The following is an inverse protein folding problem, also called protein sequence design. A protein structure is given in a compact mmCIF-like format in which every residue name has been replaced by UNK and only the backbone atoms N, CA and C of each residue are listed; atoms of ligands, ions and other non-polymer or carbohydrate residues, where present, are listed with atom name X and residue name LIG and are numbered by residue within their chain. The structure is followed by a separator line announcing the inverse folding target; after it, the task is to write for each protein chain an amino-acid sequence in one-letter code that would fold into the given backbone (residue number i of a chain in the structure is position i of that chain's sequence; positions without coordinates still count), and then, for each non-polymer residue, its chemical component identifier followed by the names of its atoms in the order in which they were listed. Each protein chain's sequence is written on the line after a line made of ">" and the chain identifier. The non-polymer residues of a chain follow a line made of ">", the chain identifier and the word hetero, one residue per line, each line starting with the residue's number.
data_IF_362923063458
#
_entry.id   IF_362923063458
#
_cell.length_a   1.000
_cell.length_b   1.000
_cell.length_c   1.000
_cell.angle_alpha   90.00
_cell.angle_beta   90.00
_cell.angle_gamma   90.00
#
_symmetry.space_group_name_H-M   'P 1'
#
loop_
_entity.id
_entity.type
_entity.pdbx_description
1 polymer ?
#
# COMPACT_ATOMS: atom_id res chain seq x y z
N UNK A 1 -3.40 15.87 12.72
CA UNK A 1 -4.39 14.51 11.82
C UNK A 1 -3.31 14.32 10.66
N UNK A 2 -3.23 13.03 10.97
CA UNK A 2 -2.44 12.25 10.05
C UNK A 2 -3.05 11.37 9.00
N UNK A 3 -2.71 11.53 7.74
CA UNK A 3 -3.50 10.78 6.54
C UNK A 3 -2.71 9.53 6.84
N UNK A 4 -3.31 8.17 6.06
CA UNK A 4 -2.84 7.42 5.98
C UNK A 4 -1.89 6.96 4.97
N UNK A 5 -0.67 6.55 5.53
CA UNK A 5 0.62 6.06 4.83
C UNK A 5 1.33 7.31 5.07
N UNK A 6 1.26 7.93 6.18
CA UNK A 6 2.46 8.66 6.60
C UNK A 6 3.07 8.13 7.95
N UNK A 7 4.76 8.86 7.94
CA UNK A 7 5.79 8.07 8.93
C UNK A 7 5.31 9.10 10.15
N UNK A 8 5.07 8.13 11.41
CA UNK A 8 4.75 9.22 12.35
C UNK A 8 6.04 10.03 13.07
N UNK A 9 6.37 10.90 13.43
CA UNK A 9 7.16 11.80 14.00
C UNK A 9 6.97 12.20 15.56
N UNK A 10 8.16 12.37 15.97
CA UNK A 10 7.86 12.51 17.99
C UNK A 10 7.21 13.80 17.93
N UNK A 11 6.62 14.36 16.93
CA UNK A 11 5.82 15.64 17.33
C UNK A 11 4.29 15.62 17.00
N UNK A 12 4.22 14.04 16.67
CA UNK A 12 2.76 14.13 16.24
C UNK A 12 1.87 13.11 17.41
N UNK A 13 2.34 12.49 18.46
CA UNK A 13 2.21 12.13 19.65
C UNK A 13 2.25 12.34 21.00
N UNK A 14 1.31 12.37 21.63
CA UNK A 14 1.74 12.97 22.88
C UNK A 14 1.35 11.68 23.87
N UNK A 15 2.12 11.63 25.17
CA UNK A 15 1.44 10.96 26.11
C UNK A 15 0.13 11.09 27.14
N UNK A 16 -0.92 10.59 27.16
CA UNK A 16 -1.78 11.26 27.84
C UNK A 16 -2.28 10.11 28.89
N UNK A 17 -2.54 10.21 30.38
CA UNK A 17 -2.77 9.21 31.41
C UNK A 17 -4.25 9.31 31.55
N UNK A 18 -4.54 7.85 30.87
CA UNK A 18 -5.80 7.93 30.96
C UNK A 18 -6.57 6.38 31.86
N UNK A 19 -7.79 5.89 32.16
CA UNK A 19 -8.07 5.33 33.56
C UNK A 19 -7.64 3.87 32.95
N UNK A 20 -7.21 2.67 33.59
CA UNK A 20 -7.22 1.17 33.09
C UNK A 20 -8.72 0.96 31.97
N UNK A 21 -8.93 0.33 31.30
CA UNK A 21 -10.05 0.02 30.54
C UNK A 21 -9.68 -0.94 29.38
N UNK A 22 -10.59 -2.48 29.19
CA UNK A 22 -10.29 -3.33 28.53
C UNK A 22 -10.43 -2.74 26.83
N UNK A 23 -11.14 -1.49 26.63
CA UNK A 23 -11.44 -1.40 25.05
C UNK A 23 -9.50 -0.15 25.15
N UNK A 24 -9.05 -0.27 26.14
CA UNK A 24 -7.38 0.12 25.75
C UNK A 24 -6.77 -0.94 25.52
N UNK A 25 -6.89 -1.94 25.86
CA UNK A 25 -5.70 -3.14 25.32
C UNK A 25 -4.51 -2.61 24.24
N UNK A 26 -5.34 -2.18 23.45
CA UNK A 26 -4.34 -2.38 21.79
C UNK A 26 -4.31 -1.00 22.08
N UNK A 27 -4.30 0.00 22.90
CA UNK A 27 -3.44 1.48 22.80
C UNK A 27 -2.01 1.45 22.66
N UNK A 28 -1.00 2.08 22.16
CA UNK A 28 0.29 1.99 22.24
C UNK A 28 0.37 2.53 23.29
N UNK A 29 1.18 2.13 24.01
CA UNK A 29 1.44 2.53 25.56
C UNK A 29 2.42 3.80 26.00
N UNK A 30 3.56 3.93 24.61
CA UNK A 30 4.72 4.77 24.95
C UNK A 30 4.66 5.63 23.17
N UNK A 31 4.82 6.75 23.38
CA UNK A 31 5.00 7.46 22.00
C UNK A 31 6.27 7.00 21.07
N UNK A 32 7.52 6.35 22.22
CA UNK A 32 8.51 5.83 21.38
C UNK A 32 8.68 4.51 20.44
N UNK A 33 7.56 3.88 20.78
CA UNK A 33 6.16 2.34 19.89
C UNK A 33 6.12 3.23 18.85
N UNK A 34 5.14 4.17 18.49
CA UNK A 34 4.66 4.43 17.35
C UNK A 34 5.38 5.48 16.35
N UNK A 35 6.96 5.82 17.12
CA UNK A 35 8.05 6.78 16.07
C UNK A 35 8.72 5.99 15.35
N UNK A 36 8.01 6.55 13.73
CA UNK A 36 8.77 5.67 12.44
C UNK A 36 8.10 4.60 12.39
N UNK A 37 6.42 4.23 12.39
CA UNK A 37 5.42 3.36 11.98
C UNK A 37 4.64 4.22 11.37
N UNK A 38 4.60 3.31 10.31
CA UNK A 38 2.96 4.05 9.11
C UNK A 38 1.91 4.10 9.43
N UNK A 39 1.00 4.93 9.98
CA UNK A 39 -0.54 5.08 9.68
C UNK A 39 -1.19 4.07 8.20
N UNK A 40 -1.69 3.19 9.41
CA UNK A 40 -2.51 2.55 7.91
C UNK A 40 -3.60 2.94 8.04
N UNK A 41 -4.46 3.71 8.64
CA UNK A 41 -5.75 4.64 8.58
C UNK A 41 -5.63 5.97 8.40
N UNK A 42 -6.80 6.76 8.13
CA UNK A 42 -6.41 8.23 8.91
C UNK A 42 -7.04 8.54 9.88
N UNK A 43 -5.71 9.12 11.37
CA UNK A 43 -6.29 10.02 12.84
C UNK A 43 -6.22 10.96 12.56
N UNK A 44 -7.23 10.90 13.69
CA UNK A 44 -7.62 12.63 13.53
C UNK A 44 -7.08 12.83 15.05
N UNK A 45 -6.66 14.57 15.15
CA UNK A 45 -6.47 14.65 16.17
C UNK A 45 -7.00 14.67 17.46
N UNK A 46 -6.16 14.09 18.50
CA UNK A 46 -7.11 13.18 19.88
C UNK A 46 -7.47 11.79 19.48
N UNK A 47 -7.10 10.88 18.19
CA UNK A 47 -7.64 9.81 18.65
C UNK A 47 -6.49 8.97 19.41
N UNK A 48 -6.72 8.02 20.11
CA UNK A 48 -6.27 7.15 20.57
C UNK A 48 -5.28 6.01 19.59
N UNK A 49 -4.05 6.68 19.38
CA UNK A 49 -3.25 5.07 18.54
C UNK A 49 -3.36 3.95 18.88
N UNK A 50 -4.01 2.68 18.09
CA UNK A 50 -4.21 1.59 18.39
C UNK A 50 -3.18 0.89 17.42
N UNK A 51 -2.75 -0.22 17.80
CA UNK A 51 -1.58 -0.99 17.52
C UNK A 51 -2.11 -1.48 15.68
N UNK A 52 -3.61 -1.72 15.59
CA UNK A 52 -4.20 -1.83 14.19
C UNK A 52 -3.91 -0.32 13.32
N UNK A 53 -3.97 0.93 13.61
CA UNK A 53 -3.79 1.96 13.05
C UNK A 53 -2.38 1.91 12.61
N UNK A 54 -1.51 1.46 13.00
CA UNK A 54 -0.07 1.56 12.43
C UNK A 54 0.75 0.28 11.67
N UNK A 55 1.44 0.24 11.31
CA UNK A 55 2.13 -0.85 10.59
C UNK A 55 4.15 -0.75 10.52
N UNK A 56 4.50 -1.41 10.68
CA UNK A 56 6.07 -0.81 10.00
C UNK A 56 5.89 -0.60 8.44
N UNK A 57 7.13 -0.06 8.09
CA UNK A 57 7.51 0.42 6.91
C UNK A 57 7.95 -0.67 6.51
N UNK A 58 7.12 -1.00 5.29
CA UNK A 58 7.62 -2.45 4.54
C UNK A 58 8.78 -1.58 3.53
N UNK A 59 10.05 -2.92 4.15
CA UNK A 59 11.57 -2.87 2.98
C UNK A 59 11.30 -3.25 1.38
N UNK A 60 11.88 -2.85 0.96
CA UNK A 60 11.96 -3.25 -0.52
C UNK A 60 12.78 -4.86 -0.28
N UNK A 61 12.08 -5.42 -1.02
CA UNK A 61 12.92 -7.16 -0.64
C UNK A 61 14.01 -7.07 -2.31
N UNK A 62 15.08 -7.66 -1.51
CA UNK A 62 16.35 -7.63 -2.18
C UNK A 62 15.91 -8.33 -3.83
N UNK A 63 16.67 -7.30 -4.73
CA UNK A 63 16.36 -7.47 -5.76
C UNK A 63 15.14 -7.49 -6.14
N UNK A 64 14.13 -6.41 -6.13
CA UNK A 64 13.21 -5.83 -6.11
C UNK A 64 13.11 -3.90 -6.59
N UNK A 65 12.40 -4.03 -7.29
CA UNK A 65 12.59 -2.07 -7.34
C UNK A 65 11.12 -1.75 -7.46
N UNK A 66 11.06 -0.07 -7.03
CA UNK A 66 9.63 0.17 -6.73
C UNK A 66 9.32 1.28 -8.17
N UNK A 67 8.24 1.23 -8.69
CA UNK A 67 7.74 1.87 -9.26
C UNK A 67 6.22 2.33 -9.59
N UNK A 68 5.70 3.62 -9.65
CA UNK A 68 4.65 4.14 -10.06
C UNK A 68 3.24 3.11 -10.77
N UNK A 69 2.93 2.93 -10.22
CA UNK A 69 1.30 1.80 -10.88
C UNK A 69 -0.04 2.80 -11.09
N UNK A 70 -0.02 2.81 -11.99
CA UNK A 70 -1.95 3.79 -12.32
C UNK A 70 -2.61 2.30 -12.14
N UNK A 71 -3.84 2.36 -11.54
CA UNK A 71 -4.68 1.50 -11.14
C UNK A 71 -6.27 1.92 -11.80
N UNK A 72 -6.76 1.07 -12.33
CA UNK A 72 -8.19 1.50 -12.69
C UNK A 72 -8.85 1.85 -11.66
N UNK A 73 -9.89 3.00 -12.18
CA UNK A 73 -11.02 3.57 -11.67
C UNK A 73 -11.50 2.91 -10.75
N UNK A 74 -12.01 3.15 -9.19
CA UNK A 74 -12.69 2.40 -8.02
C UNK A 74 -11.99 0.75 -7.44
N UNK A 75 -10.86 1.02 -7.58
CA UNK A 75 -9.52 0.41 -7.32
C UNK A 75 -9.73 0.62 -5.49
N UNK A 76 -10.03 -0.40 -4.63
CA UNK A 76 -9.66 0.43 -3.46
C UNK A 76 -8.38 0.73 -3.10
N UNK A 77 -8.00 1.19 -2.28
CA UNK A 77 -6.53 1.59 -1.18
C UNK A 77 -6.41 0.28 -0.64
N UNK A 78 -4.85 -0.36 -0.74
CA UNK A 78 -4.79 -1.79 0.41
C UNK A 78 -3.58 -0.86 0.86
N UNK A 79 -3.59 -1.64 1.91
CA UNK A 79 -2.83 -1.23 3.15
C UNK A 79 -1.65 -1.65 2.41
N UNK A 80 -0.38 -0.58 3.22
CA UNK A 80 0.84 -0.45 3.36
C UNK A 80 1.98 -2.35 3.33
N UNK A 81 2.07 -2.67 2.52
CA UNK A 81 2.90 -3.91 2.81
C UNK A 81 1.74 -5.09 2.44
N UNK A 82 0.65 -4.74 2.01
CA UNK A 82 -0.16 -5.91 1.09
C UNK A 82 1.21 -6.56 -0.42
N UNK A 83 0.40 -7.26 -0.49
CA UNK A 83 1.21 -8.03 -1.46
C UNK A 83 0.06 -8.50 -2.57
N UNK A 84 0.15 -7.53 -3.71
CA UNK A 84 -0.69 -7.89 -4.50
C UNK A 84 -1.04 -8.88 -5.91
N UNK A 85 -1.47 -9.18 -7.05
CA UNK A 85 -1.61 -9.68 -7.95
C UNK A 85 -1.87 -8.06 -8.77
N UNK A 86 -1.33 -7.93 -9.91
CA UNK A 86 -1.67 -6.86 -11.20
C UNK A 86 -1.63 -7.24 -12.60
N UNK A 87 -3.04 -7.46 -12.97
CA UNK A 87 -3.45 -7.59 -13.86
C UNK A 87 -3.98 -7.22 -15.03
N UNK A 88 -3.49 -6.70 -16.85
CA UNK A 88 -4.07 -6.07 -17.17
C UNK A 88 -5.24 -6.46 -18.18
N UNK A 89 -6.04 -5.70 -18.39
CA UNK A 89 -7.74 -6.05 -19.24
C UNK A 89 -7.05 -5.95 -20.20
N UNK A 90 -6.18 -6.02 -20.75
CA UNK A 90 -6.13 -5.34 -22.71
C UNK A 90 -4.41 -6.34 -23.18
N UNK A 91 -3.45 -6.29 -22.09
CA UNK A 91 -2.29 -6.86 -22.86
C UNK A 91 -1.89 -8.82 -22.68
N UNK A 92 -2.47 -8.94 -22.96
CA UNK A 92 -1.57 -10.61 -23.20
C UNK A 92 -1.28 -10.82 -24.38
N UNK A 93 0.73 -10.73 -24.11
CA UNK A 93 1.85 -10.62 -25.34
C UNK A 93 1.71 -12.31 -25.63
N UNK A 94 1.46 -13.25 -24.57
CA UNK A 94 0.97 -14.69 -24.74
C UNK A 94 -0.19 -15.06 -24.62
N UNK A 95 -0.89 -15.90 -25.39
CA UNK A 95 -2.40 -16.51 -24.97
C UNK A 95 -2.28 -17.53 -23.99
N UNK A 96 -0.87 -18.09 -23.63
CA UNK A 96 -1.38 -19.11 -22.39
C UNK A 96 -1.78 -18.16 -21.17
N UNK A 97 -0.96 -17.19 -21.02
CA UNK A 97 -1.65 -16.63 -19.63
C UNK A 97 -2.88 -15.25 -19.57
N UNK A 98 -3.71 -15.84 -20.30
CA UNK A 98 -4.88 -15.17 -21.36
C UNK A 98 -6.06 -15.98 -20.53
N UNK A 99 -6.39 -15.26 -19.63
CA UNK A 99 -8.14 -16.04 -18.91
C UNK A 99 -8.90 -14.53 -18.57
N UNK A 100 -10.15 -15.56 -18.71
CA UNK A 100 -11.51 -13.98 -19.26
C UNK A 100 -10.96 -12.76 -18.15
N UNK A 101 -10.82 -13.09 -16.95
CA UNK A 101 -10.13 -12.25 -15.94
C UNK A 101 -8.87 -11.28 -15.94
N UNK A 102 -8.34 -11.08 -17.50
CA UNK A 102 -6.98 -10.58 -18.11
C UNK A 102 -5.86 -10.80 -17.47
N UNK A 103 -4.80 -10.48 -17.70
CA UNK A 103 -3.27 -11.16 -17.51
C UNK A 103 -2.62 -10.94 -16.09
N UNK A 104 -2.58 -11.44 -15.86
CA UNK A 104 -1.08 -11.57 -14.44
C UNK A 104 0.28 -10.88 -15.24
N UNK A 105 0.24 -9.43 -14.96
CA UNK A 105 2.11 -9.24 -15.23
C UNK A 105 2.32 -9.24 -13.97
N UNK A 106 2.29 -8.64 -12.99
CA UNK A 106 2.78 -9.11 -11.23
C UNK A 106 2.38 -10.52 -10.18
N UNK A 107 2.90 -10.93 -9.86
CA UNK A 107 2.21 -11.81 -8.94
C UNK A 107 2.34 -11.45 -7.85
N UNK A 108 3.31 -10.73 -7.19
CA UNK A 108 3.59 -10.66 -6.29
C UNK A 108 4.16 -8.93 -6.21
N UNK A 109 3.42 -8.24 -6.27
CA UNK A 109 3.71 -6.48 -6.22
C UNK A 109 3.21 -6.25 -4.10
N UNK A 110 4.19 -5.80 -4.07
CA UNK A 110 4.27 -5.36 -2.64
C UNK A 110 3.67 -4.02 -2.67
N UNK A 111 2.66 -3.57 -1.76
CA UNK A 111 2.04 -1.89 -1.45
C UNK A 111 3.31 -1.23 -0.56
N UNK A 112 4.11 -0.09 -1.29
CA UNK A 112 5.07 0.46 -0.46
C UNK A 112 4.12 2.07 -0.19
N UNK A 113 3.30 2.58 -0.62
CA UNK A 113 2.85 3.61 -0.17
C UNK A 113 1.53 3.88 -0.40
N UNK A 114 0.59 4.83 0.12
CA UNK A 114 -0.86 4.89 -0.34
C UNK A 114 -1.15 5.51 -1.38
N UNK A 115 -1.72 5.24 -2.31
CA UNK A 115 -2.53 5.56 -3.51
C UNK A 115 -2.12 7.53 -3.45
N UNK A 116 -1.26 8.25 -4.12
CA UNK A 116 -1.37 9.79 -4.49
C UNK A 116 -1.38 9.97 -6.19
N UNK A 117 -1.91 12.01 -5.82
CA UNK A 117 -2.03 12.09 -7.55
C UNK A 117 -0.80 12.40 -8.16
N UNK A 118 -0.16 12.14 -9.46
CA UNK A 118 0.69 12.27 -10.15
C UNK A 118 0.52 13.60 -10.58
N UNK A 119 1.73 14.59 -11.43
CA UNK A 119 1.79 15.61 -11.90
C UNK A 119 0.90 15.48 -13.06
N UNK A 120 0.20 14.26 -13.35
CA UNK A 120 -0.55 14.34 -14.68
C UNK A 120 -2.47 14.37 -14.05
N UNK A 121 -2.63 14.45 -12.82
CA UNK A 121 -3.47 14.30 -12.14
C UNK A 121 -4.00 12.45 -11.93
N UNK A 122 -3.07 11.60 -12.40
CA UNK A 122 -3.33 10.49 -12.34
C UNK A 122 -2.97 9.94 -11.23
N UNK A 123 -3.98 9.28 -10.80
CA UNK A 123 -3.85 8.04 -9.11
C UNK A 123 -2.62 7.13 -9.53
N UNK A 124 -1.56 7.36 -8.90
CA UNK A 124 -0.79 6.12 -8.61
C UNK A 124 -0.74 5.82 -7.35
N UNK A 125 -0.10 4.29 -7.19
CA UNK A 125 0.35 3.79 -6.10
C UNK A 125 2.05 3.37 -6.03
N UNK A 126 2.47 3.47 -4.87
CA UNK A 126 3.82 2.26 -5.50
C UNK A 126 3.58 1.36 -5.10
N UNK A 127 4.73 0.55 -5.78
CA UNK A 127 4.57 -1.14 -5.71
C UNK A 127 5.94 -1.22 -6.03
N UNK A 128 6.71 -2.74 -4.98
CA UNK A 128 7.88 -2.85 -5.03
C UNK A 128 7.41 -4.77 -5.65
N UNK A 129 8.73 -4.34 -6.85
CA UNK A 129 8.35 -6.07 -7.56
C UNK A 129 9.20 -6.12 -8.20
N UNK A 130 9.71 -7.60 -8.54
CA UNK A 130 11.24 -8.11 -9.51
C UNK A 130 11.26 -6.99 -10.46
N UNK A 131 12.36 -6.72 -11.35
CA UNK A 131 13.22 -6.01 -12.26
C UNK A 131 12.17 -6.23 -13.41
N UNK A 132 11.79 -7.51 -13.76
CA UNK A 132 10.70 -8.47 -15.13
C UNK A 132 9.75 -7.72 -14.81
N UNK A 133 8.94 -8.35 -13.73
CA UNK A 133 7.79 -7.59 -13.44
C UNK A 133 7.43 -6.29 -13.72
N UNK A 134 8.34 -5.83 -12.74
CA UNK A 134 7.98 -3.84 -13.58
C UNK A 134 8.34 -3.50 -14.67
N UNK A 135 9.08 -3.83 -15.64
CA UNK A 135 8.63 -4.05 -17.03
C UNK A 135 7.58 -4.42 -17.65
N UNK A 136 7.20 -5.57 -17.37
CA UNK A 136 5.94 -6.21 -17.83
C UNK A 136 4.77 -4.95 -17.57
N UNK A 137 4.87 -4.53 -16.39
CA UNK A 137 3.77 -3.29 -15.98
C UNK A 137 3.60 -2.27 -16.47
N UNK A 138 5.25 -1.76 -16.66
CA UNK A 138 5.02 -0.40 -17.37
C UNK A 138 4.66 -0.59 -18.97
N UNK A 139 4.74 -1.32 -19.37
CA UNK A 139 4.65 -1.95 -20.72
C UNK A 139 2.86 -1.94 -20.74
N UNK A 140 2.82 -2.89 -20.12
CA UNK A 140 0.94 -2.81 -19.57
C UNK A 140 0.35 -1.38 -19.49
N UNK A 141 0.79 -0.56 -18.38
CA UNK A 141 -0.01 0.58 -18.61
C UNK A 141 -0.13 1.61 -19.82
N UNK A 142 0.95 1.08 -20.81
CA UNK A 142 0.67 2.05 -21.80
C UNK A 142 -0.56 1.56 -22.79
N UNK A 143 -1.01 0.39 -22.62
CA UNK A 143 -1.68 -0.25 -23.41
C UNK A 143 -3.15 -0.45 -22.77
N UNK A 144 -3.06 -0.24 -21.49
CA UNK A 144 -4.23 -0.65 -20.94
C UNK A 144 -4.54 -0.17 -19.13
N UNK A 145 -5.57 -0.49 -18.90
CA UNK A 145 -5.87 0.00 -17.12
C UNK A 145 -5.36 -1.17 -16.88
N UNK A 146 -4.45 -1.63 -15.45
CA UNK A 146 -4.10 -2.68 -14.86
C UNK A 146 -5.03 -2.31 -13.62
N UNK A 147 -5.66 -3.52 -13.24
CA UNK A 147 -6.57 -3.99 -11.66
C UNK A 147 -5.04 -4.64 -10.68
N UNK A 148 -5.58 -4.02 -9.53
CA UNK A 148 -4.97 -5.04 -8.38
C UNK A 148 -5.75 -6.32 -8.27
N UNK A 149 -5.78 -7.32 -7.30
CA UNK A 149 -6.41 -7.86 -6.61
C UNK A 149 -5.49 -8.50 -5.43
N UNK A 150 -5.72 -8.77 -4.19
CA UNK A 150 -5.36 -9.50 -2.98
C UNK A 150 -4.96 -11.07 -3.89
N UNK A 151 -3.89 -11.20 -3.64
CA UNK A 151 -3.55 -12.34 -3.75
C UNK A 151 -4.17 -13.88 -2.72
N UNK A 152 -4.67 -14.54 -3.41
CA UNK A 152 -4.87 -15.56 -2.65
C UNK A 152 -3.83 -16.32 -1.10
N UNK A 153 -3.85 -16.26 -0.11
CA UNK A 153 -2.82 -16.57 0.60
C UNK A 153 -2.75 -18.38 0.39
#
# INVERSE_FOLDING_TARGET
>A
DLDAGLVIATGDVEMVEMPDHDALRHALGCPDDAVGLVTQTRIEKGDILLTTDVGELPQVPEHHTVIDVRLGLGQHSFPIGTVVELRSTQACADDARASPEGCVVSSHAVVMAQPRLDDTGSTVTQMAMSAVEALQVLAAQEHGTLIAARGAS
#
